data_IF_225886473739
#
_entry.id   IF_225886473739
#
_cell.length_a   1.000
_cell.length_b   1.000
_cell.length_c   1.000
_cell.angle_alpha   90.00
_cell.angle_beta   90.00
_cell.angle_gamma   90.00
#
_symmetry.space_group_name_H-M   'P 1'
#
loop_
_entity.id
_entity.type
_entity.pdbx_description
1 polymer ?
#
# COMPACT_ATOMS: atom_id res chain seq x y z
N UNK A 1 -2.92 -10.43 1.71
CA UNK A 1 -2.01 -11.19 2.58
C UNK A 1 -0.19 -10.57 2.50
N UNK A 2 -0.14 -11.15 3.70
CA UNK A 2 1.17 -10.17 4.16
C UNK A 2 2.58 -10.44 3.76
N UNK A 3 3.03 -9.22 3.37
CA UNK A 3 4.50 -9.82 2.70
C UNK A 3 5.18 -10.52 3.49
N UNK A 4 6.39 -11.15 2.92
CA UNK A 4 7.58 -11.75 3.47
C UNK A 4 7.85 -10.41 4.16
N UNK A 5 8.92 -10.83 5.34
CA UNK A 5 9.33 -9.88 6.69
C UNK A 5 10.55 -9.58 5.18
N UNK A 6 11.50 -10.80 4.55
CA UNK A 6 12.46 -10.05 3.86
C UNK A 6 12.45 -8.77 2.88
N UNK A 7 10.78 -8.76 2.25
CA UNK A 7 10.67 -8.06 0.94
C UNK A 7 9.99 -6.48 2.13
N UNK A 8 10.03 -6.63 3.25
CA UNK A 8 9.68 -5.62 4.15
C UNK A 8 10.76 -4.73 4.54
N UNK A 9 11.98 -6.00 4.83
CA UNK A 9 12.60 -5.34 5.11
C UNK A 9 13.88 -4.52 3.91
N UNK A 10 13.96 -4.98 2.99
CA UNK A 10 14.33 -4.70 1.46
C UNK A 10 14.12 -3.04 1.13
N UNK A 11 12.12 -3.22 1.51
CA UNK A 11 11.58 -2.05 1.27
C UNK A 11 11.72 -0.65 2.02
N UNK A 12 12.28 -0.95 3.23
CA UNK A 12 12.90 -0.08 4.22
C UNK A 12 14.17 0.38 3.85
N UNK A 13 14.88 -0.57 3.56
CA UNK A 13 16.46 -0.09 2.97
C UNK A 13 17.34 -0.19 4.32
N UNK A 14 17.59 1.45 4.01
CA UNK A 14 18.36 1.78 5.17
C UNK A 14 17.88 2.84 6.34
N UNK A 15 16.82 3.09 5.95
CA UNK A 15 15.52 3.64 6.64
C UNK A 15 15.65 2.95 8.28
N UNK A 16 15.70 3.63 9.32
CA UNK A 16 16.22 3.54 10.89
C UNK A 16 15.29 3.72 11.88
N UNK A 17 14.34 5.13 11.31
CA UNK A 17 13.22 5.15 12.20
C UNK A 17 11.93 5.19 11.29
N UNK A 18 11.12 3.95 11.67
CA UNK A 18 9.71 3.29 11.19
C UNK A 18 8.73 4.03 12.38
N UNK A 19 7.89 4.61 11.65
CA UNK A 19 5.92 4.73 12.14
C UNK A 19 5.27 3.78 11.47
N UNK A 20 4.56 3.31 13.03
CA UNK A 20 4.12 1.52 12.10
C UNK A 20 2.68 2.35 12.23
N UNK A 21 1.53 1.87 10.92
CA UNK A 21 0.16 2.39 10.87
C UNK A 21 -0.81 1.14 10.40
N UNK A 22 -1.38 0.51 11.49
CA UNK A 22 -2.42 -0.45 11.21
C UNK A 22 -4.25 -0.01 11.14
N UNK A 23 -4.77 -0.27 9.84
CA UNK A 23 -5.80 -0.69 9.91
C UNK A 23 -6.99 -1.70 10.76
N UNK A 24 -7.65 -0.98 11.50
CA UNK A 24 -8.19 -1.54 11.98
C UNK A 24 -10.03 -2.32 11.54
N UNK A 25 -10.40 -2.24 10.47
CA UNK A 25 -11.50 -2.37 9.70
C UNK A 25 -10.91 -3.77 8.83
N UNK A 26 -10.93 -3.87 7.38
CA UNK A 26 -11.33 -4.88 6.45
C UNK A 26 -10.16 -5.89 6.58
N UNK A 27 -8.98 -4.61 7.08
CA UNK A 27 -7.46 -5.59 7.18
C UNK A 27 -6.82 -6.59 8.60
N UNK A 28 -7.85 -6.05 9.36
CA UNK A 28 -7.67 -6.73 11.02
C UNK A 28 -8.34 -7.97 10.37
N UNK A 29 -9.18 -8.59 9.53
CA UNK A 29 -10.81 -9.79 9.45
C UNK A 29 -9.80 -10.08 8.49
N UNK A 30 -9.15 -9.84 8.01
CA UNK A 30 -7.76 -10.55 7.14
C UNK A 30 -6.62 -10.84 7.73
N UNK A 31 -6.41 -10.81 8.89
CA UNK A 31 -5.05 -10.72 9.81
C UNK A 31 -3.78 -10.23 9.45
N UNK A 32 -4.43 -8.89 8.55
CA UNK A 32 -3.06 -8.45 8.09
C UNK A 32 -2.79 -6.76 8.58
N UNK A 33 -3.82 -6.33 9.63
CA UNK A 33 -4.02 -5.48 10.43
C UNK A 33 -4.60 -5.34 11.66
N UNK A 34 -4.96 -4.34 12.44
CA UNK A 34 -5.27 -5.23 13.98
C UNK A 34 -3.82 -4.49 14.72
N UNK A 35 -4.44 -4.79 15.87
CA UNK A 35 -3.68 -5.00 17.09
C UNK A 35 -2.39 -6.22 17.09
N UNK A 36 -2.93 -7.04 16.74
CA UNK A 36 -1.96 -8.49 16.57
C UNK A 36 -1.04 -8.22 15.46
N UNK A 37 -1.45 -7.95 14.15
CA UNK A 37 -0.47 -8.03 13.39
C UNK A 37 0.45 -6.66 13.48
N UNK A 38 -0.08 -5.59 14.70
CA UNK A 38 0.98 -4.71 14.78
C UNK A 38 1.64 -5.19 15.47
N UNK A 39 1.67 -5.78 16.46
CA UNK A 39 2.24 -6.32 17.86
C UNK A 39 3.24 -7.06 16.96
N UNK A 40 2.86 -8.50 16.51
CA UNK A 40 3.55 -9.45 15.22
C UNK A 40 5.07 -8.36 14.45
N UNK A 41 4.67 -7.40 13.61
CA UNK A 41 5.48 -6.63 13.21
C UNK A 41 6.45 -6.16 14.21
N UNK A 42 5.70 -5.53 14.74
CA UNK A 42 6.83 -4.78 16.03
C UNK A 42 8.08 -5.78 16.53
N UNK A 43 7.20 -6.35 16.98
CA UNK A 43 8.66 -7.43 17.18
C UNK A 43 9.71 -8.01 16.00
N UNK A 44 9.09 -8.29 14.55
CA UNK A 44 9.58 -8.68 13.85
C UNK A 44 10.69 -7.15 13.47
N UNK A 45 10.65 -6.12 13.49
CA UNK A 45 11.54 -5.32 13.08
C UNK A 45 12.25 -4.97 14.35
N UNK A 46 12.05 -4.98 15.60
CA UNK A 46 13.25 -4.55 16.34
C UNK A 46 14.20 -5.67 16.43
N UNK A 47 14.01 -6.74 15.92
CA UNK A 47 15.21 -7.94 15.81
C UNK A 47 15.47 -7.32 14.60
N UNK A 48 14.98 -6.84 13.63
CA UNK A 48 15.92 -6.52 12.61
C UNK A 48 16.52 -5.25 13.01
N UNK A 49 16.48 -4.49 14.40
CA UNK A 49 17.65 -3.22 14.34
C UNK A 49 16.98 -1.68 14.11
N UNK A 50 15.08 -1.95 13.74
CA UNK A 50 14.87 -0.97 13.38
C UNK A 50 14.11 -0.36 14.91
N UNK A 51 14.34 1.23 14.77
CA UNK A 51 13.70 1.73 15.99
C UNK A 51 12.02 2.11 15.63
N UNK A 52 11.29 2.75 16.60
CA UNK A 52 10.06 2.49 15.97
C UNK A 52 9.72 3.95 17.02
N UNK A 53 9.12 4.79 16.35
CA UNK A 53 9.06 6.59 16.78
C UNK A 53 7.84 6.51 17.09
N UNK A 54 6.64 5.35 16.81
CA UNK A 54 5.21 5.14 17.33
C UNK A 54 4.56 4.22 16.49
N UNK A 55 3.52 4.04 16.76
CA UNK A 55 2.21 3.45 16.39
C UNK A 55 0.97 4.00 16.28
N UNK A 56 0.03 3.99 15.27
CA UNK A 56 -1.26 3.99 15.61
C UNK A 56 -2.02 2.79 14.49
N UNK A 57 -3.89 3.35 15.41
CA UNK A 57 -4.11 2.16 15.36
C UNK A 57 -5.66 2.92 14.28
N UNK A 58 -5.63 2.94 13.25
CA UNK A 58 -6.90 3.82 12.59
C UNK A 58 -8.46 2.51 12.00
N UNK A 59 -9.29 2.93 12.24
CA UNK A 59 -10.37 1.75 11.52
C UNK A 59 -10.30 1.66 10.39
N UNK A 60 -10.71 2.71 9.49
CA UNK A 60 -10.56 3.06 8.31
C UNK A 60 -9.79 3.80 7.40
N UNK A 61 -8.62 3.20 7.27
CA UNK A 61 -7.35 3.66 6.61
C UNK A 61 -7.80 4.16 4.83
N UNK A 62 -8.87 3.63 4.69
CA UNK A 62 -9.34 4.00 3.27
C UNK A 62 -10.02 5.67 3.33
N UNK A 63 -10.34 6.07 4.55
CA UNK A 63 -11.24 7.31 4.69
C UNK A 63 -10.46 8.52 5.04
N UNK A 64 -9.48 9.38 4.21
CA UNK A 64 -9.13 10.52 4.06
C UNK A 64 -9.18 11.33 5.43
N UNK A 65 -10.70 11.54 5.18
CA UNK A 65 -11.15 12.97 6.56
C UNK A 65 -10.52 11.67 7.97
N UNK A 66 -10.55 10.68 7.95
CA UNK A 66 -10.11 10.02 9.76
C UNK A 66 -9.14 9.70 9.92
N UNK A 67 -8.25 9.40 8.79
CA UNK A 67 -6.70 9.78 8.53
C UNK A 67 -6.59 10.58 9.31
N UNK A 68 -6.59 11.90 8.60
CA UNK A 68 -5.69 13.04 8.45
C UNK A 68 -5.65 13.85 10.17
N UNK A 69 -7.45 13.09 10.52
CA UNK A 69 -7.96 13.99 12.20
C UNK A 69 -6.66 12.96 12.89
N UNK A 70 -6.66 11.40 12.28
CA UNK A 70 -5.81 10.81 13.37
C UNK A 70 -4.24 10.62 13.41
N UNK A 71 -3.87 10.92 11.87
CA UNK A 71 -2.27 11.02 12.26
C UNK A 71 -2.40 12.78 12.72
N UNK A 72 -2.65 13.97 12.30
CA UNK A 72 -2.74 14.95 13.20
C UNK A 72 -2.33 14.72 14.50
N UNK A 73 -2.67 14.19 15.28
CA UNK A 73 -2.25 13.91 17.02
C UNK A 73 -1.12 13.25 16.95
N UNK A 74 -0.31 12.19 15.85
CA UNK A 74 0.58 11.59 15.84
C UNK A 74 2.03 12.49 15.09
N UNK A 75 1.62 13.53 14.61
CA UNK A 75 2.57 14.32 13.27
C UNK A 75 4.24 14.26 14.04
N UNK A 76 4.08 14.58 15.61
CA UNK A 76 5.58 15.04 15.57
C UNK A 76 6.71 13.61 15.99
N UNK A 77 5.36 12.69 15.67
CA UNK A 77 6.63 11.33 15.29
C UNK A 77 6.61 10.81 14.11
N UNK A 78 5.81 11.16 13.35
CA UNK A 78 5.59 10.86 12.08
C UNK A 78 6.99 11.93 11.34
N UNK A 79 7.05 12.96 12.19
CA UNK A 79 7.91 13.93 11.02
C UNK A 79 9.70 13.73 11.89
N UNK A 80 9.28 12.55 12.74
CA UNK A 80 10.98 12.21 13.47
C UNK A 80 11.28 10.71 12.55
N UNK A 81 9.80 9.94 12.61
CA UNK A 81 10.08 9.03 10.94
C UNK A 81 10.64 9.08 9.63
N UNK A 82 11.70 8.18 9.32
CA UNK A 82 12.39 8.47 7.72
C UNK A 82 11.03 8.02 7.38
N UNK A 83 10.16 7.28 7.77
CA UNK A 83 9.14 6.15 6.83
C UNK A 83 8.34 6.23 7.62
N UNK A 84 7.09 5.90 6.92
CA UNK A 84 6.05 5.03 7.63
C UNK A 84 5.40 3.49 6.98
N UNK A 85 5.59 2.56 8.10
CA UNK A 85 5.34 0.91 7.40
C UNK A 85 4.04 1.28 7.47
N UNK A 86 2.52 0.58 6.70
CA UNK A 86 1.16 0.52 6.68
C UNK A 86 0.87 -1.15 6.59
N UNK A 87 0.25 -1.49 7.57
CA UNK A 87 -0.24 -2.92 7.60
C UNK A 87 -1.80 -2.53 7.03
N UNK A 88 -2.04 -2.14 5.68
CA UNK A 88 -3.22 -2.38 5.62
C UNK A 88 -3.41 -2.60 3.93
N UNK A 89 -4.58 -2.68 3.28
CA UNK A 89 -4.48 -3.00 1.62
C UNK A 89 -4.20 -1.58 0.83
N UNK A 90 -3.75 -2.10 -0.40
CA UNK A 90 -3.50 -0.78 -1.52
C UNK A 90 -3.77 0.39 -1.45
N UNK A 91 -5.47 0.61 -1.05
CA UNK A 91 -5.99 1.68 -1.08
C UNK A 91 -5.87 2.99 0.16
N UNK A 92 -5.62 1.49 1.14
CA UNK A 92 -5.48 2.66 2.51
C UNK A 92 -3.52 3.32 2.45
N UNK A 93 -2.90 2.17 1.97
CA UNK A 93 -1.76 3.29 1.21
C UNK A 93 -1.59 4.06 0.86
N UNK A 94 -2.20 4.07 -0.39
CA UNK A 94 -2.59 5.10 -1.35
C UNK A 94 -3.35 6.86 -0.09
N UNK A 95 -4.27 6.37 0.08
CA UNK A 95 -4.79 7.74 1.31
C UNK A 95 -3.88 7.93 2.12
N UNK A 96 -3.18 7.13 2.99
CA UNK A 96 -1.80 7.65 3.83
C UNK A 96 -1.09 8.68 3.06
N UNK A 97 -0.29 7.91 1.84
CA UNK A 97 0.41 8.67 1.15
C UNK A 97 0.13 10.20 0.69
N UNK A 98 -1.31 10.35 0.72
CA UNK A 98 -2.21 11.95 -0.32
C UNK A 98 -2.28 12.74 1.39
N UNK A 99 -2.19 12.20 2.12
CA UNK A 99 -2.50 12.92 3.41
C UNK A 99 -0.97 13.41 4.26
N UNK A 100 -0.15 12.22 3.66
CA UNK A 100 1.86 12.49 4.67
C UNK A 100 2.46 12.78 3.68
N UNK A 101 3.19 13.73 4.11
CA UNK A 101 4.45 13.82 3.01
C UNK A 101 5.61 12.99 3.40
N UNK A 102 5.78 11.97 3.55
CA UNK A 102 6.86 10.41 3.97
C UNK A 102 6.66 9.44 3.28
N UNK A 103 7.31 8.64 2.89
CA UNK A 103 7.43 7.36 2.46
C UNK A 103 6.14 6.65 3.35
N UNK A 104 5.36 5.52 2.21
CA UNK A 104 4.65 4.23 3.02
C UNK A 104 4.96 3.65 2.16
N UNK A 105 5.66 2.34 3.37
CA UNK A 105 5.81 1.45 2.61
C UNK A 105 3.97 0.32 2.80
N UNK A 106 3.43 -0.67 2.14
CA UNK A 106 3.26 -1.70 2.14
C UNK A 106 3.46 -2.72 2.75
N UNK A 107 2.56 -3.05 3.66
CA UNK A 107 3.23 -4.22 4.63
C UNK A 107 2.51 -5.53 4.17
N UNK A 108 1.69 -5.39 3.22
CA UNK A 108 0.32 -6.77 2.68
C UNK A 108 0.72 -6.33 1.04
N UNK A 109 0.16 -7.51 0.23
CA UNK A 109 0.07 -7.55 -1.00
C UNK A 109 -2.05 -8.04 -1.19
N UNK A 110 -2.11 -6.98 -2.10
CA UNK A 110 -3.92 -7.03 -1.45
C UNK A 110 -4.01 -7.63 -2.66
N UNK A 111 -5.23 -9.29 -2.00
CA UNK A 111 -5.84 -9.96 -3.05
C UNK A 111 -6.88 -9.92 -3.37
N UNK A 112 -8.08 -10.56 -4.27
CA UNK A 112 -9.39 -10.26 -3.48
C UNK A 112 -10.00 -11.58 -3.05
N UNK A 113 -10.81 -11.72 -2.28
CA UNK A 113 -11.69 -12.53 -1.87
C UNK A 113 -13.02 -12.74 -1.99
N UNK A 114 -13.39 -11.97 -3.33
CA UNK A 114 -14.55 -11.45 -3.63
C UNK A 114 -15.64 -10.92 -2.31
N UNK A 115 -16.99 -10.50 -2.92
CA UNK A 115 -17.63 -9.76 -1.65
C UNK A 115 -17.35 -8.16 -2.36
N UNK A 116 -18.03 -7.56 -1.29
CA UNK A 116 -18.36 -6.10 -1.83
C UNK A 116 -17.75 -5.01 -0.74
N UNK A 117 -16.71 -4.73 -1.19
CA UNK A 117 -15.61 -3.45 -0.28
C UNK A 117 -16.16 -2.39 0.29
N UNK A 118 -16.82 -2.04 1.52
CA UNK A 118 -17.43 -0.74 1.79
C UNK A 118 -16.15 0.06 2.12
N UNK A 119 -16.09 0.74 1.14
CA UNK A 119 -14.85 1.60 0.79
C UNK A 119 -15.42 3.55 0.84
N UNK A 120 -15.06 3.90 1.02
CA UNK A 120 -15.32 5.25 1.62
C UNK A 120 -15.25 5.73 0.18
N UNK A 121 -15.73 6.60 -0.85
CA UNK A 121 -15.75 7.31 -1.97
C UNK A 121 -14.99 8.19 -1.62
N UNK A 122 -13.83 7.75 -2.86
CA UNK A 122 -12.08 8.51 -2.86
C UNK A 122 -12.00 8.25 -4.25
N UNK A 123 -10.47 8.60 -4.65
CA UNK A 123 -10.20 8.36 -6.39
C UNK A 123 -9.09 7.43 -6.44
N UNK A 124 -8.69 6.86 -5.03
CA UNK A 124 -7.69 6.00 -4.83
C UNK A 124 -8.02 4.44 -5.27
N UNK A 125 -7.62 3.95 -5.99
CA UNK A 125 -7.89 2.27 -6.54
C UNK A 125 -6.66 1.62 -6.98
N UNK A 126 -7.42 -0.14 -6.36
CA UNK A 126 -6.80 -0.66 -6.10
C UNK A 126 -7.19 -2.05 -7.37
N UNK A 127 -6.32 -3.00 -7.80
CA UNK A 127 -6.72 -3.91 -8.75
C UNK A 127 -6.59 -5.24 -8.02
N UNK A 128 -6.28 -5.51 -6.54
CA UNK A 128 -5.91 -6.19 -5.70
C UNK A 128 -4.94 -7.75 -6.29
N UNK A 129 -4.29 -7.25 -7.29
CA UNK A 129 -3.43 -7.62 -8.06
C UNK A 129 -2.60 -9.11 -7.47
N UNK A 130 -2.04 -8.84 -6.08
CA UNK A 130 -1.33 -9.55 -5.32
C UNK A 130 0.11 -9.09 -5.52
N UNK A 131 0.62 -8.60 -6.10
CA UNK A 131 1.79 -7.69 -6.49
C UNK A 131 2.01 -6.33 -6.02
N UNK A 132 2.24 -5.62 -4.81
CA UNK A 132 2.29 -4.35 -4.82
C UNK A 132 2.98 -3.73 -4.76
N UNK A 133 3.10 -2.36 -5.84
CA UNK A 133 4.01 -1.60 -6.29
C UNK A 133 4.02 0.04 -5.56
N UNK A 134 3.32 0.29 -4.67
CA UNK A 134 3.08 1.47 -4.24
C UNK A 134 4.19 1.74 -3.52
N UNK A 135 5.30 1.34 -2.78
CA UNK A 135 6.15 1.46 -2.22
C UNK A 135 7.21 2.26 -3.10
N UNK A 136 7.24 1.29 -4.46
CA UNK A 136 8.30 2.11 -5.61
C UNK A 136 7.79 3.45 -6.53
N UNK A 137 6.31 3.85 -6.18
CA UNK A 137 5.25 4.84 -7.05
C UNK A 137 5.21 5.83 -5.94
N UNK A 138 5.71 5.83 -4.87
CA UNK A 138 5.58 6.97 -3.60
C UNK A 138 4.21 6.80 -3.62
N UNK A 139 3.39 5.41 -3.49
CA UNK A 139 1.89 5.64 -2.83
C UNK A 139 0.90 5.79 -4.08
N UNK A 140 0.79 6.15 -5.06
CA UNK A 140 0.47 6.10 -6.68
C UNK A 140 0.10 4.68 -7.11
N UNK A 141 -0.61 4.01 -7.74
CA UNK A 141 -0.89 2.71 -7.97
C UNK A 141 -0.62 2.88 -9.66
N UNK A 142 0.79 2.20 -10.02
CA UNK A 142 0.87 2.53 -11.61
C UNK A 142 -0.37 1.80 -12.32
N UNK A 143 -0.49 0.73 -11.96
CA UNK A 143 -2.03 -0.11 -12.63
C UNK A 143 -3.45 0.32 -12.54
N UNK A 144 -3.64 0.94 -11.75
CA UNK A 144 -4.95 1.71 -11.99
C UNK A 144 -5.06 3.07 -12.55
N UNK A 145 -3.70 4.09 -11.58
CA UNK A 145 -3.45 5.14 -12.61
C UNK A 145 -3.24 5.23 -13.98
N UNK A 146 -2.50 4.45 -14.54
CA UNK A 146 -2.35 4.85 -15.62
C UNK A 146 -3.32 3.70 -16.58
N UNK A 147 -3.91 4.46 -17.73
CA UNK A 147 -4.69 3.77 -18.27
C UNK A 147 -4.37 2.59 -19.46
N UNK A 148 -2.78 2.24 -19.47
CA UNK A 148 -2.30 1.29 -20.11
C UNK A 148 -1.53 0.14 -18.94
N UNK A 149 -1.79 0.88 -17.68
CA UNK A 149 -1.32 -0.31 -16.37
C UNK A 149 0.03 -0.32 -16.74
N UNK A 150 0.55 0.42 -17.50
CA UNK A 150 2.66 0.76 -16.99
C UNK A 150 2.99 0.56 -15.93
N UNK A 151 3.86 -0.78 -15.86
CA UNK A 151 4.90 -0.85 -14.23
C UNK A 151 6.13 -0.19 -14.22
N UNK A 152 6.62 0.03 -15.38
CA UNK A 152 8.22 0.59 -15.77
C UNK A 152 8.02 1.91 -16.72
N UNK A 153 7.63 2.80 -16.23
CA UNK A 153 7.53 3.93 -16.51
C UNK A 153 6.78 4.35 -17.55
N UNK A 154 6.57 5.96 -18.19
CA UNK A 154 5.95 6.32 -18.95
C UNK A 154 5.55 5.65 -20.46
N UNK A 155 4.85 5.71 -20.83
CA UNK A 155 4.07 5.40 -22.42
C UNK A 155 4.95 6.53 -23.25
N UNK A 156 5.17 7.91 -22.97
CA UNK A 156 5.77 8.88 -23.63
C UNK A 156 5.06 9.59 -24.79
N UNK A 157 3.67 8.95 -24.54
CA UNK A 157 2.26 9.90 -25.26
C UNK A 157 1.80 11.03 -24.11
N UNK A 158 2.03 10.79 -23.49
CA UNK A 158 1.12 12.14 -22.27
C UNK A 158 1.85 13.95 -22.60
N UNK A 159 0.73 14.45 -23.02
CA UNK A 159 1.25 15.67 -23.46
C UNK A 159 0.26 16.77 -22.25
N UNK A 160 1.06 17.98 -21.66
CA UNK A 160 0.46 18.66 -21.01
C UNK A 160 0.24 18.09 -19.66
N UNK A 161 0.11 17.25 -18.59
CA UNK A 161 -0.08 16.38 -17.64
C UNK A 161 -1.28 15.08 -18.00
N UNK A 162 -1.21 15.14 -19.24
CA UNK A 162 -2.62 14.61 -19.61
C UNK A 162 -2.75 13.25 -20.56
N UNK A 163 -3.19 12.37 -20.46
CA UNK A 163 -3.15 10.65 -20.42
C UNK A 163 -3.43 10.87 -22.38
N UNK A 164 -3.04 10.01 -22.94
CA UNK A 164 -3.11 10.06 -24.26
C UNK A 164 -4.34 9.19 -24.82
N UNK A 165 -4.55 8.57 -23.62
CA UNK A 165 -5.91 7.59 -24.03
C UNK A 165 -6.98 8.59 -23.77
N UNK A 166 -6.80 9.33 -22.74
CA UNK A 166 -8.01 10.14 -22.05
C UNK A 166 -7.40 11.95 -21.41
N UNK A 167 -7.80 12.17 -22.20
CA UNK A 167 -7.55 14.00 -22.35
C UNK A 167 -7.91 14.58 -20.94
N UNK A 168 -9.41 14.11 -20.41
CA UNK A 168 -9.48 14.65 -18.76
C UNK A 168 -9.01 13.84 -17.89
N UNK A 169 -8.47 12.98 -18.50
CA UNK A 169 -7.10 12.14 -16.79
C UNK A 169 -5.45 13.00 -16.79
N UNK A 170 -5.62 13.02 -16.25
CA UNK A 170 -4.28 12.98 -15.51
C UNK A 170 -2.70 12.12 -15.68
N UNK A 171 -1.91 11.89 -16.30
CA UNK A 171 -0.99 10.99 -16.98
C UNK A 171 -0.52 10.68 -15.30
N UNK A 172 -1.31 9.30 -15.31
CA UNK A 172 -0.80 8.69 -13.58
C UNK A 172 1.16 8.25 -13.43
N UNK A 173 1.53 8.15 -14.42
CA UNK A 173 3.52 8.17 -14.63
C UNK A 173 3.48 10.13 -14.55
N UNK A 174 2.98 11.02 -14.87
CA UNK A 174 3.59 12.05 -13.97
C UNK A 174 3.39 12.63 -12.99
N UNK A 175 1.88 12.20 -12.37
CA UNK A 175 1.86 12.35 -11.00
C UNK A 175 2.41 11.70 -9.86
N UNK A 176 2.79 9.81 -10.57
CA UNK A 176 3.94 9.64 -10.03
C UNK A 176 5.44 10.28 -9.47
N UNK A 177 5.81 10.68 -11.11
CA UNK A 177 6.68 11.37 -10.83
C UNK A 177 7.36 12.80 -10.27
N UNK A 178 6.07 13.65 -10.28
CA UNK A 178 5.94 14.79 -8.67
C UNK A 178 5.83 14.33 -7.70
N UNK A 179 5.04 13.39 -7.22
CA UNK A 179 5.30 12.61 -5.30
C UNK A 179 6.67 12.08 -5.42
N UNK A 180 7.19 11.30 -6.63
CA UNK A 180 8.40 10.94 -5.84
C UNK A 180 9.57 11.95 -5.82
N UNK A 181 9.73 12.63 -6.70
CA UNK A 181 9.98 13.92 -6.53
C UNK A 181 9.93 14.86 -5.41
N UNK A 182 8.37 15.21 -4.97
CA UNK A 182 8.43 15.55 -3.83
C UNK A 182 8.76 15.24 -2.40
N UNK A 183 8.96 13.81 -2.60
CA UNK A 183 9.52 12.77 -1.17
C UNK A 183 10.84 12.24 -1.23
N UNK A 184 11.72 12.62 -2.15
CA UNK A 184 12.92 13.06 -2.85
C UNK A 184 13.69 11.34 -3.34
N UNK A 185 12.96 10.81 -4.19
CA UNK A 185 12.64 9.12 -4.29
C UNK A 185 12.95 8.86 -6.11
N UNK A 186 13.05 9.84 -6.50
CA UNK A 186 13.47 10.04 -8.03
C UNK A 186 14.44 8.92 -8.40
N UNK A 187 15.40 8.47 -7.90
CA UNK A 187 16.27 7.02 -8.13
C UNK A 187 15.27 5.61 -7.97
N UNK A 188 14.21 5.96 -7.23
CA UNK A 188 13.00 4.43 -7.95
C UNK A 188 12.89 4.68 -9.12
N UNK A 189 12.86 5.63 -10.21
CA UNK A 189 12.50 5.47 -11.76
C UNK A 189 13.12 4.77 -12.43
N UNK A 190 14.55 4.59 -11.63
CA UNK A 190 15.60 4.03 -12.66
C UNK A 190 15.57 2.58 -12.55
N UNK A 191 15.05 2.14 -11.36
CA UNK A 191 14.22 0.63 -11.15
C UNK A 191 13.87 -0.29 -12.33
N UNK A 192 14.42 -1.82 -12.02
CA UNK A 192 13.50 -2.44 -13.13
C UNK A 192 12.46 -3.17 -12.38
N UNK A 193 11.75 -3.35 -12.66
CA UNK A 193 10.85 -4.03 -12.04
C UNK A 193 10.40 -5.34 -13.10
N UNK A 194 10.47 -6.54 -12.49
CA UNK A 194 9.82 -7.68 -12.95
C UNK A 194 8.77 -8.08 -13.96
N UNK A 195 8.03 -8.51 -14.87
CA UNK A 195 6.79 -8.84 -15.36
C UNK A 195 6.11 -9.13 -13.96
N UNK A 196 4.50 -8.73 -13.83
CA UNK A 196 3.89 -8.88 -12.86
C UNK A 196 3.81 -10.38 -13.28
N UNK A 197 3.35 -11.20 -12.11
CA UNK A 197 2.91 -12.34 -11.83
C UNK A 197 1.38 -12.50 -11.67
N UNK A 198 0.68 -13.03 -12.84
CA UNK A 198 -0.76 -12.92 -12.24
C UNK A 198 -1.24 -13.95 -11.39
N UNK A 199 -0.61 -15.03 -11.93
CA UNK A 199 -1.15 -16.13 -10.66
C UNK A 199 -1.30 -15.47 -9.21
N UNK A 200 -0.68 -14.89 -8.34
CA UNK A 200 -0.85 -14.01 -7.43
C UNK A 200 -2.26 -13.09 -7.17
N UNK A 201 -2.51 -12.97 -8.14
CA UNK A 201 -4.34 -12.17 -8.12
C UNK A 201 -5.20 -13.36 -7.65
N UNK A 202 -5.27 -14.54 -7.51
CA UNK A 202 -5.68 -15.60 -6.80
C UNK A 202 -5.63 -15.36 -5.27
N UNK A 203 -6.25 -16.10 -4.69
CA UNK A 203 -5.98 -15.91 -3.01
C UNK A 203 -5.24 -16.97 -2.91
N UNK A 204 -4.44 -17.12 -1.81
CA UNK A 204 -3.50 -18.65 -1.54
C UNK A 204 -4.78 -19.63 -1.21
N UNK A 205 -4.55 -20.65 -1.31
CA UNK A 205 -5.24 -21.93 -1.07
C UNK A 205 -5.96 -22.39 -0.27
N UNK A 206 -4.72 -21.54 1.38
CA UNK A 206 -5.16 -21.12 2.69
C UNK A 206 -6.95 -20.22 3.12
N UNK A 207 -6.59 -19.30 2.34
CA UNK A 207 -7.34 -17.87 1.89
C UNK A 207 -9.07 -18.64 1.18
N UNK A 208 -8.57 -19.36 0.26
CA UNK A 208 -10.13 -19.98 -0.60
C UNK A 208 -10.55 -20.62 -0.30
N UNK A 209 -9.69 -21.56 0.77
CA UNK A 209 -10.31 -22.68 1.94
C UNK A 209 -11.72 -22.20 2.47
N UNK A 210 -11.04 -20.81 3.13
CA UNK A 210 -12.03 -20.01 4.39
C UNK A 210 -13.31 -20.08 4.03
N UNK A 211 -13.10 -19.54 2.85
CA UNK A 211 -14.40 -18.91 1.63
C UNK A 211 -14.80 -20.16 1.29
N UNK A 212 -14.79 -20.98 1.10
CA UNK A 212 -15.44 -22.67 0.60
C UNK A 212 -16.27 -23.04 2.27
N UNK A 213 -15.30 -23.52 3.10
CA UNK A 213 -15.71 -24.10 4.38
C UNK A 213 -17.13 -23.06 5.25
N UNK A 214 -16.99 -22.00 4.92
CA UNK A 214 -17.78 -20.87 5.71
C UNK A 214 -19.55 -20.97 4.45
N UNK A 215 -18.91 -21.14 3.15
CA UNK A 215 -20.20 -21.63 2.59
C UNK A 215 -20.60 -23.43 2.06
N UNK A 216 -20.16 -24.01 2.86
CA UNK A 216 -20.49 -25.19 2.94
C UNK A 216 -20.38 -25.62 1.31
N UNK A 217 -19.20 -25.90 0.86
CA UNK A 217 -18.85 -26.38 0.14
C UNK A 217 -17.82 -27.29 -0.21
N UNK A 218 -17.28 -27.22 0.69
CA UNK A 218 -16.14 -28.82 0.58
C UNK A 218 -16.66 -29.10 1.86
N UNK A 219 -16.60 -30.58 1.98
CA UNK A 219 -17.29 -31.18 3.22
C UNK A 219 -15.76 -32.48 2.63
N UNK A 220 -14.57 -32.75 3.29
CA UNK A 220 -13.91 -33.71 3.89
C UNK A 220 -13.15 -34.08 2.45
#
# INVERSE_FOLDING_TARGET
QNKPIEEVLESLGAESKIFLLACNGCAEVCETGGEKALSAIKAELEKAGKNLTGTALVDFLCNKVLVATRLAREMDKIEQADSILALTCGIGVQVVSKVVNKVVHPAANTVSLGGLQGLWPADERCQACGDCALDYTGGICPITFCAKSLLNGPCGGAQEGKCEVDSEKDCGWQLIYERLEKIGRLENLKKFHKPRDHSKMLPSARSARSTLEEKGMLQN
#
